data_IF_181489415277
#
_entry.id   IF_181489415277
#
_cell.length_a   1.000
_cell.length_b   1.000
_cell.length_c   1.000
_cell.angle_alpha   90.00
_cell.angle_beta   90.00
_cell.angle_gamma   90.00
#
_symmetry.space_group_name_H-M   'P 1'
#
loop_
_entity.id
_entity.type
_entity.pdbx_description
1 polymer ?
#
# COMPACT_ATOMS: atom_id res chain seq x y z
N UNK A 1 -27.99 58.51 -41.56
CA UNK A 1 -28.07 57.93 -42.44
C UNK A 1 -26.89 56.83 -41.19
N UNK A 2 -27.60 55.38 -40.82
CA UNK A 2 -26.44 54.82 -40.16
C UNK A 2 -25.52 54.47 -40.95
N UNK A 3 -24.41 53.95 -40.14
CA UNK A 3 -23.10 53.57 -41.39
C UNK A 3 -23.23 52.62 -41.91
N UNK A 4 -23.33 52.12 -43.25
CA UNK A 4 -23.66 50.54 -43.29
C UNK A 4 -22.36 50.27 -43.12
N UNK A 5 -21.89 48.93 -42.39
CA UNK A 5 -21.20 48.05 -42.47
C UNK A 5 -19.82 47.66 -43.40
N UNK A 6 -18.78 48.17 -43.07
CA UNK A 6 -17.83 48.01 -44.19
C UNK A 6 -17.83 46.79 -44.86
N UNK A 7 -17.80 46.20 -46.07
CA UNK A 7 -17.58 44.94 -47.03
C UNK A 7 -16.24 43.99 -45.94
N UNK A 8 -16.48 43.17 -45.59
CA UNK A 8 -15.69 41.91 -45.19
C UNK A 8 -15.89 40.41 -46.26
N UNK A 9 -14.68 39.76 -45.63
CA UNK A 9 -14.70 38.27 -46.40
C UNK A 9 -14.45 37.62 -45.29
N UNK A 10 -14.41 36.16 -45.28
CA UNK A 10 -14.21 35.48 -44.40
C UNK A 10 -13.18 34.02 -44.59
N UNK A 11 -12.63 33.49 -44.03
CA UNK A 11 -12.39 32.61 -44.15
C UNK A 11 -12.47 31.96 -42.56
N UNK A 12 -12.39 30.02 -42.37
CA UNK A 12 -12.23 29.14 -41.81
C UNK A 12 -10.82 28.14 -41.88
N UNK A 13 -10.28 27.76 -41.08
CA UNK A 13 -9.00 27.03 -40.99
C UNK A 13 -9.56 25.59 -40.30
N UNK A 14 -9.01 24.47 -41.13
CA UNK A 14 -9.29 23.36 -40.95
C UNK A 14 -8.75 22.69 -39.60
N UNK A 15 -9.70 21.60 -39.08
CA UNK A 15 -9.17 21.60 -37.91
C UNK A 15 -8.11 21.25 -37.30
N UNK A 16 -7.69 21.76 -36.25
CA UNK A 16 -6.32 21.09 -35.69
C UNK A 16 -6.25 20.15 -34.58
N UNK A 17 -5.41 18.51 -34.58
CA UNK A 17 -4.61 18.43 -35.65
C UNK A 17 -5.91 17.81 -36.73
N UNK A 18 -5.34 17.71 -38.22
CA UNK A 18 -6.35 17.21 -39.36
C UNK A 18 -6.82 15.68 -39.17
N UNK A 19 -5.50 14.96 -38.01
CA UNK A 19 -6.24 13.82 -37.23
C UNK A 19 -4.94 13.15 -36.52
N UNK A 20 -5.65 12.24 -35.33
CA UNK A 20 -5.15 11.97 -33.99
C UNK A 20 -5.11 12.63 -33.09
N UNK A 21 -4.36 12.82 -31.79
CA UNK A 21 -5.11 13.27 -30.79
C UNK A 21 -3.73 14.52 -30.28
N UNK A 22 -4.82 15.58 -30.39
CA UNK A 22 -3.54 16.98 -29.66
C UNK A 22 -2.76 16.52 -28.18
N UNK A 23 -1.23 16.49 -28.38
CA UNK A 23 -0.52 16.68 -27.18
C UNK A 23 -1.16 17.82 -25.93
N UNK A 24 -1.05 17.17 -24.82
CA UNK A 24 -1.06 18.07 -23.58
C UNK A 24 -0.35 19.35 -23.52
N UNK A 25 -1.55 20.60 -23.49
CA UNK A 25 -0.24 21.92 -23.45
C UNK A 25 -1.38 22.95 -23.80
N UNK A 26 -0.86 23.89 -24.56
CA UNK A 26 -1.56 24.85 -24.62
C UNK A 26 -1.46 25.42 -26.04
N UNK A 27 -2.32 25.36 -26.44
CA UNK A 27 -2.76 25.81 -28.41
C UNK A 27 -3.18 27.03 -28.66
N UNK A 28 -2.87 28.08 -29.60
CA UNK A 28 -2.87 29.57 -30.29
C UNK A 28 -3.66 29.29 -31.76
N UNK A 29 -5.08 29.85 -31.87
CA UNK A 29 -4.46 30.14 -33.37
C UNK A 29 -4.28 31.46 -33.80
N UNK A 30 -4.02 31.42 -35.06
CA UNK A 30 -3.36 33.14 -35.52
C UNK A 30 -3.64 32.87 -36.63
N UNK A 31 -4.19 34.44 -37.35
CA UNK A 31 -4.85 34.63 -38.47
C UNK A 31 -3.87 35.54 -39.40
N UNK A 32 -3.19 35.37 -40.39
CA UNK A 32 -2.68 36.40 -41.33
C UNK A 32 -3.42 36.99 -42.33
N UNK A 33 -3.80 37.87 -42.78
CA UNK A 33 -4.18 38.07 -44.54
C UNK A 33 -3.00 38.72 -45.16
N UNK A 34 -2.74 38.35 -46.67
CA UNK A 34 -1.66 38.41 -46.96
C UNK A 34 -2.24 38.87 -48.61
N UNK A 35 -2.58 40.00 -49.02
CA UNK A 35 -2.86 40.76 -50.09
C UNK A 35 -2.27 39.76 -51.64
N UNK A 36 -3.13 39.73 -52.77
CA UNK A 36 -2.90 39.30 -53.86
C UNK A 36 -1.93 40.69 -54.14
N UNK A 37 -0.72 40.79 -55.49
CA UNK A 37 -0.43 41.65 -56.08
C UNK A 37 -1.33 42.66 -56.63
N UNK A 38 -1.25 44.00 -56.57
CA UNK A 38 -3.01 44.58 -56.99
C UNK A 38 -3.67 44.99 -56.10
N UNK A 39 -3.49 44.39 -54.99
CA UNK A 39 -4.25 44.51 -54.11
C UNK A 39 -4.27 46.43 -53.50
N UNK A 40 -5.23 46.75 -52.48
CA UNK A 40 -5.41 48.15 -52.31
C UNK A 40 -5.34 47.93 -50.89
N UNK A 41 -5.18 46.58 -49.98
CA UNK A 41 -4.93 46.60 -48.88
C UNK A 41 -3.93 46.36 -48.11
N UNK A 42 -3.13 46.11 -47.18
CA UNK A 42 -1.76 45.83 -46.79
C UNK A 42 -2.28 45.14 -45.76
N UNK A 43 -0.65 44.24 -45.80
CA UNK A 43 -0.73 42.58 -44.91
C UNK A 43 -1.42 43.08 -43.51
N UNK A 44 -2.41 42.17 -43.13
CA UNK A 44 -2.81 42.12 -41.20
C UNK A 44 -2.34 40.57 -40.83
N UNK A 45 -2.66 41.02 -39.39
CA UNK A 45 -2.40 39.66 -38.36
C UNK A 45 -2.92 39.72 -37.13
N UNK A 46 -3.78 38.98 -36.78
CA UNK A 46 -4.30 38.65 -35.29
C UNK A 46 -3.66 37.50 -34.88
N UNK A 47 -2.74 37.55 -33.43
CA UNK A 47 -1.74 36.85 -32.67
C UNK A 47 -2.00 36.68 -31.19
N UNK A 48 -3.69 37.83 -30.98
CA UNK A 48 -3.72 37.54 -29.64
C UNK A 48 -4.21 36.31 -28.74
N UNK A 49 -4.20 36.20 -28.06
CA UNK A 49 -4.68 34.91 -26.93
C UNK A 49 -5.93 34.27 -26.71
N UNK A 50 -6.41 35.49 -27.15
CA UNK A 50 -8.10 35.60 -26.79
C UNK A 50 -8.75 34.05 -27.73
N UNK A 51 -7.85 33.76 -28.65
CA UNK A 51 -8.21 32.22 -29.45
C UNK A 51 -7.05 31.09 -28.86
N UNK A 52 -6.68 31.17 -27.82
CA UNK A 52 -6.13 30.15 -26.89
C UNK A 52 -6.54 29.24 -26.21
N UNK A 53 -6.39 27.75 -26.14
CA UNK A 53 -6.97 26.55 -25.61
C UNK A 53 -6.09 25.59 -24.73
N UNK A 54 -6.60 24.98 -23.81
CA UNK A 54 -6.02 24.07 -23.06
C UNK A 54 -6.32 22.56 -23.19
N UNK A 55 -5.03 21.96 -23.99
CA UNK A 55 -5.55 20.51 -23.84
C UNK A 55 -5.03 19.82 -22.28
N UNK A 56 -6.15 19.30 -21.59
CA UNK A 56 -5.47 18.62 -20.15
C UNK A 56 -4.85 17.44 -20.27
N UNK A 57 -4.53 16.70 -18.57
CA UNK A 57 -4.22 15.29 -18.88
C UNK A 57 -5.28 14.73 -18.59
N UNK A 58 -5.21 13.42 -18.57
CA UNK A 58 -6.18 12.47 -18.52
C UNK A 58 -5.87 12.26 -17.00
N UNK A 59 -7.32 11.52 -16.12
CA UNK A 59 -6.84 11.14 -14.97
C UNK A 59 -7.08 9.46 -14.93
N UNK A 60 -6.00 9.18 -14.44
CA UNK A 60 -6.18 7.55 -13.96
C UNK A 60 -6.61 7.54 -12.72
N UNK A 61 -6.98 6.05 -12.46
CA UNK A 61 -6.88 5.33 -11.23
C UNK A 61 -6.12 3.98 -10.92
N UNK A 62 -5.36 4.05 -9.30
CA UNK A 62 -5.28 3.18 -9.06
C UNK A 62 -5.58 1.98 -8.56
N UNK A 63 -5.02 1.13 -8.30
CA UNK A 63 -5.54 -0.07 -7.81
C UNK A 63 -4.03 -0.98 -7.01
N UNK A 64 -4.95 -1.35 -6.09
CA UNK A 64 -3.19 -2.31 -4.99
C UNK A 64 -3.94 -3.40 -5.02
N UNK A 65 -2.61 -4.48 -4.66
CA UNK A 65 -3.22 -5.78 -4.19
C UNK A 65 -1.53 -6.24 -3.59
N UNK A 66 -2.06 -6.76 -2.10
CA UNK A 66 -1.27 -7.18 -1.46
C UNK A 66 -0.92 -8.65 -1.61
N UNK A 67 0.37 -9.72 -1.28
CA UNK A 67 0.59 -10.92 -2.07
C UNK A 67 1.52 -11.10 -0.88
N UNK A 68 1.26 -12.51 -0.28
CA UNK A 68 2.09 -13.21 0.75
C UNK A 68 3.48 -13.70 -0.22
N UNK A 69 4.67 -13.93 0.73
CA UNK A 69 5.52 -14.95 -0.68
C UNK A 69 5.05 -16.65 0.27
N UNK A 70 4.77 -17.22 1.05
CA UNK A 70 4.54 -18.10 2.32
C UNK A 70 3.12 -18.57 1.70
N UNK A 71 2.08 -17.99 1.22
CA UNK A 71 0.71 -18.25 1.40
C UNK A 71 0.51 -17.34 2.52
N UNK A 72 -1.36 -17.27 2.62
CA UNK A 72 -2.37 -16.63 4.05
C UNK A 72 -2.98 -17.44 4.46
N UNK A 73 -3.07 -17.49 6.17
CA UNK A 73 -2.32 -16.29 6.72
C UNK A 73 -0.79 -16.50 7.05
N UNK A 74 -0.13 -15.42 7.10
CA UNK A 74 1.45 -15.18 7.79
C UNK A 74 1.55 -15.31 9.21
N UNK A 75 2.13 -16.19 9.55
CA UNK A 75 2.88 -16.86 11.40
C UNK A 75 4.11 -16.37 11.18
N UNK A 76 4.60 -15.37 12.35
CA UNK A 76 5.51 -14.70 12.84
C UNK A 76 6.84 -16.07 12.96
N UNK A 77 7.42 -16.20 11.88
CA UNK A 77 9.19 -17.24 12.00
C UNK A 77 8.83 -18.30 10.59
N UNK A 78 7.42 -18.13 9.92
CA UNK A 78 7.74 -19.18 8.79
C UNK A 78 8.71 -18.32 7.69
N UNK A 79 10.06 -17.50 7.75
CA UNK A 79 10.42 -16.89 6.98
C UNK A 79 9.65 -16.15 5.46
N UNK A 80 8.70 -15.72 5.98
CA UNK A 80 7.60 -15.17 4.76
C UNK A 80 7.61 -13.74 4.64
N UNK A 81 7.44 -13.11 3.71
CA UNK A 81 7.49 -11.69 3.69
C UNK A 81 6.16 -11.33 2.96
N UNK A 82 5.98 -10.30 2.87
CA UNK A 82 4.64 -9.42 1.96
C UNK A 82 5.02 -8.71 0.83
N UNK A 83 4.22 -8.40 -0.20
CA UNK A 83 4.95 -7.38 -0.99
C UNK A 83 3.32 -6.88 -2.13
N UNK A 84 3.17 -5.74 -2.35
CA UNK A 84 2.22 -5.62 -3.19
C UNK A 84 2.30 -5.10 -4.56
N UNK A 85 1.43 -5.36 -5.82
CA UNK A 85 1.34 -5.15 -6.94
C UNK A 85 0.11 -3.67 -7.12
N UNK A 86 0.73 -2.62 -7.45
CA UNK A 86 -0.44 -1.72 -7.77
C UNK A 86 -0.34 -1.46 -9.54
N UNK A 87 -1.55 -1.37 -9.99
CA UNK A 87 -2.16 -1.49 -11.69
C UNK A 87 -2.65 0.19 -11.61
N UNK A 88 -2.14 1.21 -12.22
CA UNK A 88 -2.78 1.95 -12.60
C UNK A 88 -3.54 1.76 -13.63
N UNK A 89 -4.72 2.48 -13.96
CA UNK A 89 -5.30 2.23 -15.14
C UNK A 89 -5.28 3.74 -15.92
N UNK A 90 -5.16 3.33 -17.51
CA UNK A 90 -5.27 4.48 -17.86
C UNK A 90 -6.50 4.41 -19.15
N UNK A 91 -6.72 5.15 -20.15
CA UNK A 91 -7.69 4.87 -20.97
C UNK A 91 -7.34 4.36 -22.63
N UNK A 92 -8.21 4.40 -23.75
CA UNK A 92 -7.32 4.10 -25.02
C UNK A 92 -7.30 5.10 -25.85
N UNK A 93 -7.55 6.49 -25.62
CA UNK A 93 -6.78 7.86 -26.00
C UNK A 93 -5.31 7.97 -25.47
N UNK A 94 -4.76 8.07 -23.80
CA UNK A 94 -3.71 7.97 -23.83
C UNK A 94 -2.62 6.80 -23.38
N UNK A 95 -3.56 5.37 -23.62
CA UNK A 95 -2.82 4.15 -23.58
C UNK A 95 -2.40 3.69 -22.43
N UNK A 96 -1.06 2.81 -22.13
CA UNK A 96 -0.70 2.11 -20.93
C UNK A 96 0.33 3.48 -20.53
N UNK A 97 -0.58 4.36 -18.55
CA UNK A 97 0.09 4.86 -17.99
C UNK A 97 2.01 4.82 -17.94
N UNK A 98 2.57 5.64 -17.70
CA UNK A 98 4.07 5.74 -18.23
C UNK A 98 4.91 6.39 -16.83
N UNK A 99 5.83 5.94 -16.10
CA UNK A 99 6.46 6.43 -14.94
C UNK A 99 6.41 5.44 -13.75
N UNK A 100 6.81 5.83 -12.45
CA UNK A 100 6.75 4.99 -11.07
C UNK A 100 5.22 4.93 -10.50
N UNK A 101 5.23 3.88 -9.84
CA UNK A 101 4.64 3.83 -8.92
C UNK A 101 5.59 4.10 -7.46
N UNK A 102 4.68 5.08 -6.47
CA UNK A 102 5.76 5.01 -5.55
C UNK A 102 4.89 3.86 -3.85
N UNK A 103 5.47 3.59 -3.47
CA UNK A 103 5.07 2.10 -2.70
C UNK A 103 4.94 2.77 -0.68
N UNK A 104 4.09 2.27 -0.25
CA UNK A 104 4.15 2.30 0.85
C UNK A 104 3.66 1.18 2.08
N UNK A 105 3.66 1.65 3.57
CA UNK A 105 3.73 0.26 4.22
C UNK A 105 3.28 1.02 5.09
N UNK A 106 2.38 0.16 6.43
CA UNK A 106 2.44 0.32 8.01
C UNK A 106 2.34 -0.70 8.59
N UNK A 107 2.30 -0.72 9.72
CA UNK A 107 2.52 -1.50 11.28
C UNK A 107 1.74 -1.39 12.58
N UNK A 108 0.77 -1.82 12.81
CA UNK A 108 0.39 -1.86 14.14
C UNK A 108 -0.09 -3.06 14.67
N UNK A 109 1.00 -2.84 15.80
CA UNK A 109 0.43 -4.22 16.76
C UNK A 109 -0.48 -4.80 17.75
N UNK A 110 -1.24 -4.00 17.72
CA UNK A 110 -2.83 -4.27 18.40
C UNK A 110 -3.64 -4.89 16.78
N UNK A 111 -4.86 -5.09 17.77
CA UNK A 111 -5.41 -6.46 16.90
C UNK A 111 -6.40 -5.73 16.05
N UNK A 112 -6.84 -4.12 15.85
CA UNK A 112 -7.51 -3.78 14.56
C UNK A 112 -6.38 -3.06 13.57
N UNK A 113 -6.74 -2.92 12.19
CA UNK A 113 -6.08 -2.28 11.38
C UNK A 113 -6.44 -0.96 11.68
N UNK A 114 -5.56 0.02 12.07
CA UNK A 114 -5.99 1.22 12.10
C UNK A 114 -5.78 1.43 10.52
N UNK A 115 -6.53 3.05 10.31
CA UNK A 115 -5.86 3.24 8.94
C UNK A 115 -4.75 4.17 9.21
N UNK A 116 -3.81 4.29 8.15
CA UNK A 116 -2.25 4.45 8.20
C UNK A 116 -2.50 5.96 7.72
N UNK A 117 -3.34 6.47 9.09
CA UNK A 117 -4.15 7.76 8.21
C UNK A 117 -3.28 8.63 7.41
N UNK A 118 -4.11 8.84 6.69
CA UNK A 118 -4.44 10.53 5.89
C UNK A 118 -5.34 10.81 6.73
N UNK A 119 -4.85 11.78 7.84
CA UNK A 119 -5.84 13.04 8.67
C UNK A 119 -5.64 13.90 7.30
N UNK A 120 -6.56 13.96 6.61
CA UNK A 120 -6.79 14.68 4.66
C UNK A 120 -6.46 15.72 4.87
N UNK A 121 -5.53 16.25 4.26
CA UNK A 121 -4.93 17.71 3.24
C UNK A 121 -4.18 17.18 2.31
N UNK A 122 -4.39 17.71 1.36
CA UNK A 122 -3.13 17.13 0.20
C UNK A 122 -1.97 18.25 0.15
N UNK A 123 -1.29 18.50 1.55
CA UNK A 123 -0.10 19.33 1.47
C UNK A 123 0.75 19.14 2.30
N UNK A 124 0.94 18.76 2.91
CA UNK A 124 2.27 18.46 3.70
C UNK A 124 2.23 16.35 4.12
N UNK A 125 3.17 15.73 4.11
CA UNK A 125 3.71 14.86 4.45
C UNK A 125 4.32 14.74 5.58
N UNK A 126 3.21 14.99 6.62
CA UNK A 126 3.94 14.92 8.44
C UNK A 126 4.60 13.00 7.89
N UNK A 127 5.76 12.62 8.38
CA UNK A 127 6.03 11.40 8.36
C UNK A 127 5.05 10.86 9.78
N UNK A 128 4.63 9.74 9.70
CA UNK A 128 3.69 9.36 10.68
C UNK A 128 4.84 8.90 11.44
N UNK A 129 5.09 9.17 12.83
CA UNK A 129 5.58 9.20 13.67
C UNK A 129 6.37 7.52 14.14
N UNK A 130 6.03 6.70 13.19
CA UNK A 130 6.24 5.36 13.07
C UNK A 130 7.02 5.77 11.34
N UNK A 131 8.21 6.13 11.18
CA UNK A 131 9.18 6.00 9.95
C UNK A 131 8.36 4.95 8.92
N UNK A 132 7.48 5.69 7.69
CA UNK A 132 7.70 5.41 6.72
C UNK A 132 8.79 4.61 6.37
N UNK A 133 8.25 2.97 6.24
CA UNK A 133 9.43 2.60 5.43
C UNK A 133 9.42 2.90 3.74
N UNK A 134 10.94 2.90 3.47
CA UNK A 134 11.41 3.48 2.48
C UNK A 134 10.59 3.92 1.09
N UNK A 135 10.32 4.94 0.48
CA UNK A 135 9.55 5.19 -0.73
C UNK A 135 10.35 4.43 -1.46
N UNK A 136 9.75 3.40 -2.37
CA UNK A 136 10.31 2.49 -3.21
C UNK A 136 9.34 2.70 -4.35
N UNK A 137 10.66 3.43 -5.43
CA UNK A 137 9.54 3.79 -6.55
C UNK A 137 9.43 3.11 -7.91
N UNK A 138 8.67 2.49 -7.83
CA UNK A 138 8.64 0.84 -9.18
C UNK A 138 8.32 1.40 -9.96
N UNK A 139 9.03 1.10 -11.67
CA UNK A 139 9.12 1.24 -13.08
C UNK A 139 7.83 0.69 -13.05
N UNK A 140 6.96 1.03 -14.08
CA UNK A 140 5.62 0.90 -14.89
C UNK A 140 6.36 -0.16 -15.74
N UNK A 141 4.86 -1.63 -15.64
CA UNK A 141 5.25 -2.44 -16.78
C UNK A 141 4.00 -2.47 -17.41
N UNK A 142 3.45 -1.81 -18.84
CA UNK A 142 2.39 -1.79 -19.53
C UNK A 142 1.63 -2.76 -20.24
N UNK A 143 0.85 -2.72 -19.61
CA UNK A 143 -0.11 -4.25 -19.95
C UNK A 143 -1.52 -2.92 -20.76
N UNK A 144 -1.90 -3.34 -22.02
CA UNK A 144 -2.84 -2.83 -22.91
C UNK A 144 -3.21 -1.43 -22.44
N UNK A 145 -4.40 -0.92 -21.81
CA UNK A 145 -4.42 0.71 -21.68
C UNK A 145 -3.68 0.84 -19.69
N UNK A 146 -3.27 -0.20 -19.34
CA UNK A 146 -3.20 -0.40 -18.02
C UNK A 146 -1.60 -0.26 -17.94
N UNK A 147 -1.04 -0.41 -16.73
CA UNK A 147 0.54 -0.78 -16.23
C UNK A 147 0.60 -1.10 -14.92
N UNK A 148 1.69 -1.61 -14.40
CA UNK A 148 1.55 -2.44 -13.24
C UNK A 148 2.68 -2.32 -13.07
N UNK A 149 2.97 -2.25 -11.41
CA UNK A 149 4.34 -1.97 -10.73
C UNK A 149 4.53 -3.27 -9.41
N UNK A 150 5.14 -3.35 -9.12
CA UNK A 150 5.42 -4.33 -7.44
C UNK A 150 6.64 -3.82 -6.85
N UNK A 151 6.43 -4.20 -6.01
CA UNK A 151 6.90 -3.46 -4.88
C UNK A 151 7.87 -4.51 -3.74
N UNK A 152 8.81 -4.21 -3.60
CA UNK A 152 10.05 -4.83 -2.53
C UNK A 152 9.30 -5.79 -1.72
N UNK A 153 9.56 -6.65 -1.90
CA UNK A 153 9.03 -7.37 -0.49
C UNK A 153 9.63 -6.94 0.75
N UNK A 154 8.37 -6.96 2.05
CA UNK A 154 8.75 -6.55 3.26
C UNK A 154 8.85 -7.41 3.93
N UNK A 155 10.04 -7.56 4.72
CA UNK A 155 9.97 -8.97 5.89
C UNK A 155 9.18 -8.39 7.07
N UNK A 156 8.46 -9.90 7.47
CA UNK A 156 8.07 -9.76 8.70
C UNK A 156 8.66 -9.89 9.76
N UNK A 157 8.68 -9.24 11.09
CA UNK A 157 9.32 -9.50 11.84
C UNK A 157 8.45 -8.96 12.94
N UNK A 158 7.42 -8.84 12.60
CA UNK A 158 6.25 -8.40 14.24
C UNK A 158 5.29 -9.32 13.77
N UNK A 159 4.65 -10.01 14.69
CA UNK A 159 2.89 -10.26 15.25
C UNK A 159 2.24 -8.90 15.37
N UNK A 160 1.08 -9.10 14.16
CA UNK A 160 0.22 -7.56 14.20
C UNK A 160 -0.47 -7.26 12.73
N UNK A 161 -0.98 -6.21 12.75
CA UNK A 161 -1.83 -6.10 11.31
C UNK A 161 -0.28 -4.73 10.41
N UNK A 162 -0.66 -5.04 9.29
CA UNK A 162 0.20 -4.57 8.12
C UNK A 162 -0.79 -3.78 7.41
N UNK A 163 -0.37 -3.01 6.60
CA UNK A 163 -1.19 -2.71 5.69
C UNK A 163 -0.43 -1.60 4.29
N UNK A 164 -0.58 -2.39 2.73
CA UNK A 164 -0.18 -1.32 1.80
C UNK A 164 -1.05 -0.02 0.90
N UNK A 165 -0.49 0.54 0.51
CA UNK A 165 -1.02 1.76 -0.39
C UNK A 165 0.20 2.25 -1.34
N UNK A 166 -0.66 2.34 -2.55
CA UNK A 166 0.58 3.10 -3.78
C UNK A 166 -0.19 4.79 -4.51
N UNK A 167 0.86 5.42 -4.91
CA UNK A 167 0.33 6.43 -5.61
C UNK A 167 1.33 6.35 -6.82
N UNK A 168 0.76 6.64 -7.45
CA UNK A 168 1.02 6.76 -9.21
C UNK A 168 1.12 8.50 -9.61
N UNK A 169 2.12 9.48 -9.42
CA UNK A 169 2.82 10.62 -9.66
C UNK A 169 2.43 11.48 -10.50
N UNK A 170 1.87 10.94 -11.61
CA UNK A 170 0.98 11.24 -13.33
C UNK A 170 2.71 10.82 -14.05
N UNK A 171 2.50 11.24 -15.24
CA UNK A 171 3.37 11.66 -16.51
C UNK A 171 2.90 12.86 -17.21
N UNK A 172 3.47 12.83 -18.28
CA UNK A 172 3.22 13.74 -19.48
C UNK A 172 1.50 14.26 -19.54
N UNK A 173 1.21 13.07 -19.36
CA UNK A 173 -0.20 13.28 -20.56
C UNK A 173 -1.33 12.28 -19.43
N UNK A 174 -0.75 11.74 -18.29
CA UNK A 174 -1.74 11.77 -17.03
C UNK A 174 -1.64 12.20 -15.73
N UNK A 175 -2.82 12.67 -14.88
CA UNK A 175 -2.65 12.93 -13.48
C UNK A 175 -2.16 11.81 -12.79
N UNK A 176 -1.77 12.31 -11.59
CA UNK A 176 -1.87 11.32 -10.67
C UNK A 176 -2.87 10.35 -9.82
N UNK A 177 -2.68 9.83 -9.19
CA UNK A 177 -3.30 8.81 -8.56
C UNK A 177 -2.92 8.07 -7.14
N UNK A 178 -4.06 7.84 -6.74
CA UNK A 178 -3.46 6.76 -5.13
C UNK A 178 -4.65 5.84 -5.13
N UNK A 179 -4.13 4.70 -4.91
CA UNK A 179 -5.01 3.83 -3.97
C UNK A 179 -4.86 3.49 -2.01
N UNK A 180 -5.63 4.23 -1.92
CA UNK A 180 -5.59 3.69 0.18
C UNK A 180 -6.55 3.35 0.58
N UNK A 181 -7.38 2.41 -0.01
CA UNK A 181 -8.49 1.28 0.54
C UNK A 181 -7.43 0.48 1.47
N UNK A 182 -8.01 0.63 2.72
CA UNK A 182 -7.82 -0.48 3.62
C UNK A 182 -8.22 -1.93 3.74
N UNK A 183 -9.38 -2.16 2.94
CA UNK A 183 -10.05 -3.13 2.91
C UNK A 183 -9.66 -4.31 2.38
N UNK A 184 -9.20 -3.89 1.12
CA UNK A 184 -8.22 -5.17 0.47
C UNK A 184 -6.73 -5.25 0.88
N UNK A 185 -5.92 -4.27 1.24
CA UNK A 185 -4.60 -4.14 1.63
C UNK A 185 -3.93 -4.17 3.09
N UNK A 186 -5.05 -4.60 3.94
CA UNK A 186 -4.78 -4.86 5.30
C UNK A 186 -4.46 -6.38 5.53
N UNK A 187 -3.69 -6.69 6.28
CA UNK A 187 -3.62 -8.21 6.55
C UNK A 187 -2.83 -8.33 7.71
N UNK A 188 -2.95 -9.48 8.79
CA UNK A 188 -2.59 -9.61 9.82
C UNK A 188 -1.21 -11.33 10.09
N UNK A 189 -0.55 -10.79 10.58
CA UNK A 189 0.65 -11.48 11.16
C UNK A 189 0.14 -12.54 12.74
N UNK A 190 -0.22 -13.59 12.28
CA UNK A 190 -0.15 -14.36 13.83
C UNK A 190 0.92 -14.18 14.29
N UNK A 191 1.09 -14.64 15.70
CA UNK A 191 2.13 -14.65 17.24
C UNK A 191 2.56 -16.33 16.12
N UNK A 192 4.30 -17.01 16.48
CA UNK A 192 4.26 -17.78 16.54
C UNK A 192 4.02 -18.66 17.34
N UNK A 193 3.60 -20.28 16.76
CA UNK A 193 3.06 -21.34 18.41
C UNK A 193 4.46 -21.43 19.07
N UNK A 194 3.69 -22.17 20.00
CA UNK A 194 4.81 -22.31 21.45
C UNK A 194 4.30 -23.80 21.73
N UNK A 195 5.03 -24.62 22.65
CA UNK A 195 4.53 -25.84 22.92
C UNK A 195 5.76 -25.38 24.48
N UNK A 196 4.66 -26.50 25.49
CA UNK A 196 4.95 -26.58 26.76
C UNK A 196 5.28 -27.57 27.04
N UNK A 197 6.05 -28.31 27.85
CA UNK A 197 6.29 -29.96 28.52
C UNK A 197 6.82 -29.38 30.40
N UNK A 198 6.30 -30.10 31.10
CA UNK A 198 6.87 -29.99 32.16
C UNK A 198 7.32 -31.09 32.94
N UNK A 199 8.31 -31.50 33.92
CA UNK A 199 9.50 -31.93 34.41
C UNK A 199 8.94 -32.36 35.53
N UNK A 200 8.57 -33.31 36.74
CA UNK A 200 8.80 -33.41 37.81
C UNK A 200 10.41 -33.51 38.05
N UNK A 201 11.15 -33.26 39.29
CA UNK A 201 12.15 -33.80 39.94
C UNK A 201 12.44 -35.11 40.07
N UNK A 202 11.18 -35.53 40.51
CA UNK A 202 11.23 -36.91 41.22
C UNK A 202 11.25 -38.50 40.34
N UNK A 203 12.40 -38.60 40.00
CA UNK A 203 12.09 -39.50 39.13
C UNK A 203 12.15 -40.78 39.20
N UNK A 204 11.81 -41.00 40.42
CA UNK A 204 11.24 -42.50 41.32
C UNK A 204 9.24 -42.40 40.94
N UNK A 205 9.35 -41.00 40.99
CA UNK A 205 7.43 -41.08 41.18
C UNK A 205 7.12 -41.14 42.77
N UNK A 206 8.31 -41.27 43.25
CA UNK A 206 7.78 -41.01 44.98
C UNK A 206 8.43 -40.15 45.97
N UNK A 207 8.15 -39.76 46.82
CA UNK A 207 8.93 -38.92 47.36
C UNK A 207 8.19 -39.73 49.12
N UNK A 208 9.13 -39.35 50.02
CA UNK A 208 8.67 -39.90 51.30
C UNK A 208 8.61 -39.46 52.43
N UNK A 209 7.14 -38.87 52.95
CA UNK A 209 6.45 -38.10 54.15
C UNK A 209 8.02 -37.42 54.74
N UNK A 210 8.16 -36.27 54.81
CA UNK A 210 9.49 -35.63 55.54
C UNK A 210 10.63 -35.74 55.13
N UNK A 211 10.86 -36.39 53.85
CA UNK A 211 12.05 -36.88 53.15
C UNK A 211 12.24 -35.51 52.44
N UNK A 212 12.13 -34.47 52.25
CA UNK A 212 12.02 -33.61 51.33
C UNK A 212 11.00 -32.89 50.36
N UNK A 213 10.85 -32.23 49.93
CA UNK A 213 9.77 -31.51 47.95
C UNK A 213 10.33 -32.20 47.07
N UNK A 214 8.98 -31.85 46.35
CA UNK A 214 9.12 -32.23 44.24
C UNK A 214 9.74 -30.69 44.03
N UNK A 215 10.04 -30.43 43.09
CA UNK A 215 10.16 -29.53 42.42
C UNK A 215 9.82 -29.96 40.85
N UNK A 216 9.06 -28.88 39.78
CA UNK A 216 9.24 -29.19 38.69
C UNK A 216 10.02 -28.30 37.24
N UNK A 217 9.97 -29.01 36.40
CA UNK A 217 10.80 -27.93 35.39
C UNK A 217 9.68 -27.55 34.05
N UNK A 218 9.16 -26.59 33.51
CA UNK A 218 8.91 -26.38 32.34
C UNK A 218 9.83 -25.61 31.36
N UNK A 219 9.62 -26.56 30.51
CA UNK A 219 10.54 -26.20 29.24
C UNK A 219 9.14 -25.42 28.07
N UNK A 220 9.67 -24.40 27.76
CA UNK A 220 8.73 -23.69 27.12
C UNK A 220 9.46 -23.64 25.55
N UNK A 221 9.13 -24.41 24.33
CA UNK A 221 9.91 -24.81 23.19
C UNK A 221 8.79 -23.33 22.10
N UNK A 222 9.84 -23.13 21.30
CA UNK A 222 9.69 -21.38 20.52
C UNK A 222 9.61 -22.53 19.31
N UNK A 223 9.75 -21.46 18.02
CA UNK A 223 9.75 -21.74 17.10
C UNK A 223 11.45 -21.77 15.87
N UNK A 224 11.83 -21.67 14.98
CA UNK A 224 13.23 -21.75 14.76
C UNK A 224 13.48 -20.00 14.51
N UNK A 225 12.52 -19.44 14.07
CA UNK A 225 12.23 -18.11 13.79
C UNK A 225 12.32 -16.93 14.62
N UNK A 226 11.14 -17.17 15.67
CA UNK A 226 10.97 -16.62 16.52
C UNK A 226 12.08 -16.39 18.09
N UNK A 227 13.01 -17.87 17.63
CA UNK A 227 13.69 -18.06 19.03
C UNK A 227 12.97 -18.86 20.26
N UNK A 228 14.27 -18.39 21.16
CA UNK A 228 13.57 -19.10 22.79
C UNK A 228 12.59 -17.93 23.23
N UNK A 229 11.51 -18.76 23.77
CA UNK A 229 10.39 -17.54 23.79
C UNK A 229 10.64 -17.20 25.27
N UNK A 230 10.38 -15.82 25.28
CA UNK A 230 10.50 -15.08 26.80
C UNK A 230 9.23 -15.00 27.69
N UNK A 231 9.11 -14.87 28.81
CA UNK A 231 7.88 -14.44 29.39
C UNK A 231 8.09 -15.32 30.74
N UNK A 232 7.10 -15.55 31.48
CA UNK A 232 7.00 -16.22 32.71
C UNK A 232 6.19 -17.29 32.70
N UNK A 233 6.89 -18.48 33.65
CA UNK A 233 6.06 -19.14 33.59
C UNK A 233 4.77 -19.89 35.17
N UNK A 234 3.68 -20.07 35.17
CA UNK A 234 2.76 -20.24 36.56
C UNK A 234 2.52 -21.56 36.90
N UNK A 235 3.41 -22.20 37.94
CA UNK A 235 2.98 -23.36 38.50
C UNK A 235 1.78 -23.41 39.17
N UNK A 236 1.40 -24.77 39.15
CA UNK A 236 0.28 -24.99 39.90
C UNK A 236 0.41 -25.91 40.48
N UNK A 237 -0.04 -26.66 41.53
CA UNK A 237 -0.04 -27.87 42.50
C UNK A 237 -1.27 -28.25 43.15
N UNK A 238 -1.11 -29.61 42.73
CA UNK A 238 -2.69 -30.36 43.21
C UNK A 238 -3.05 -31.42 44.20
N UNK A 239 -3.55 -31.50 45.33
CA UNK A 239 -3.01 -32.25 45.97
C UNK A 239 -4.37 -33.05 46.26
N UNK A 240 -4.33 -34.67 46.16
CA UNK A 240 -5.58 -35.79 46.38
C UNK A 240 -5.35 -36.60 47.17
N UNK A 241 -5.85 -36.85 48.58
CA UNK A 241 -5.71 -37.27 49.47
C UNK A 241 -6.19 -39.18 49.19
N UNK A 242 -7.06 -39.53 48.54
CA UNK A 242 -7.29 -40.71 48.66
C UNK A 242 -8.05 -41.00 46.79
N UNK A 243 -6.90 -40.72 45.80
CA UNK A 243 -7.19 -41.34 44.18
C UNK A 243 -5.77 -41.46 43.95
N UNK A 244 -5.12 -42.32 42.96
CA UNK A 244 -4.30 -42.34 41.64
C UNK A 244 -4.38 -41.14 41.22
N UNK A 245 -3.18 -40.52 41.13
CA UNK A 245 -2.70 -39.36 40.21
C UNK A 245 -3.71 -38.92 39.27
N UNK A 246 -4.65 -37.71 39.17
CA UNK A 246 -5.32 -36.94 38.58
C UNK A 246 -4.62 -35.97 37.69
N UNK A 247 -4.95 -35.73 37.00
CA UNK A 247 -4.11 -34.67 35.77
C UNK A 247 -4.84 -33.60 36.38
N UNK A 248 -3.62 -31.89 36.85
CA UNK A 248 -3.97 -31.01 37.76
C UNK A 248 -3.93 -29.67 36.38
N UNK A 249 -4.83 -28.94 36.87
CA UNK A 249 -4.80 -27.42 35.76
C UNK A 249 -5.26 -26.37 36.57
N UNK A 250 -4.78 -24.78 36.35
CA UNK A 250 -5.13 -23.52 36.88
C UNK A 250 -5.87 -23.43 37.55
N UNK A 251 -7.45 -24.33 37.12
CA UNK A 251 -8.81 -24.09 37.81
C UNK A 251 -9.02 -24.71 39.04
N UNK A 252 -7.75 -25.50 39.49
CA UNK A 252 -8.22 -26.77 40.64
C UNK A 252 -6.56 -26.47 41.29
N UNK A 253 -5.96 -26.28 41.01
CA UNK A 253 -4.84 -26.23 41.68
C UNK A 253 -4.21 -24.99 42.47
N UNK A 254 -3.97 -24.84 43.44
CA UNK A 254 -2.61 -24.30 44.06
C UNK A 254 -1.78 -23.42 43.65
N UNK A 255 -1.59 -22.53 43.86
CA UNK A 255 -0.71 -21.61 43.14
C UNK A 255 0.95 -21.82 43.58
N UNK A 256 1.81 -22.48 43.09
CA UNK A 256 3.29 -22.71 43.68
C UNK A 256 3.95 -21.19 43.46
N UNK A 257 4.09 -20.36 44.73
CA UNK A 257 4.94 -19.17 44.89
C UNK A 257 5.99 -18.89 44.14
#
# INVERSE_FOLDING_TARGET
>A
MPASSPPASSAVSPAYPPSGTLAVGNYCFAGVYTPTSGNFYNTASDTSSDECFTVAKIDTTTSTQWHSTTGNPLTLGDGGGAYDTATVHGNSVGGAPTGSVTFYSCYNATTSPTDCGSSGDPGTLVPPTASPAAANPAGLTASGNNATATSPVLPITKAGNYCFYATYGGSAIYNGSADTDTSTECFTVAQAPTTTVTQQSVTSGTVVLGGGGASDLATVTGNTAGGAPTGTVTFYSCYNATTSPTGCNASTGTLVP
#
